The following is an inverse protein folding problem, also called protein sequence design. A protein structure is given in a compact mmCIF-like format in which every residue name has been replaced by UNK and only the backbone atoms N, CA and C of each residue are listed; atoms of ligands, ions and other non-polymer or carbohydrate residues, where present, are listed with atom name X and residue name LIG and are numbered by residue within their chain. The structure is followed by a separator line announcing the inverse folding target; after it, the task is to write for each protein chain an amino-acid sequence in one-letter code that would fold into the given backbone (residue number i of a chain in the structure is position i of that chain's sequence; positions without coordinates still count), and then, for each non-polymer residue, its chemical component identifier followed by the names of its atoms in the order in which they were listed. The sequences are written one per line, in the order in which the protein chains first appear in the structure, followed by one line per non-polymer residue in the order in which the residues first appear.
data_IF_453602866945
#
_entry.id   IF_453602866945
#
_cell.length_a   1.000
_cell.length_b   1.000
_cell.length_c   1.000
_cell.angle_alpha   90.00
_cell.angle_beta   90.00
_cell.angle_gamma   90.00
#
_symmetry.space_group_name_H-M   'P 1'
#
loop_
_entity.id
_entity.type
_entity.pdbx_description
1 polymer ?
#
# COMPACT_ATOMS: atom_id res chain seq x y z
N UNK A 1 -3.51 -0.31 -17.29
CA UNK A 1 -3.20 -0.95 -18.55
C UNK A 1 -4.04 -2.70 -18.48
N UNK A 2 -4.51 -3.02 -19.14
CA UNK A 2 -5.10 -4.54 -19.21
C UNK A 2 -3.96 -5.24 -20.53
N UNK A 3 -3.48 -6.16 -20.80
CA UNK A 3 -2.08 -6.74 -21.59
C UNK A 3 -3.03 -8.05 -22.30
N UNK A 4 -2.84 -8.39 -23.00
CA UNK A 4 -2.98 -9.69 -24.17
C UNK A 4 -1.66 -10.47 -23.75
N UNK A 5 -1.81 -11.59 -24.17
CA UNK A 5 -0.45 -12.59 -23.94
C UNK A 5 0.88 -12.29 -24.30
N UNK A 6 0.33 -10.98 -25.75
CA UNK A 6 1.35 -10.77 -26.30
C UNK A 6 2.12 -9.33 -26.29
N UNK A 7 1.71 -9.23 -24.66
CA UNK A 7 1.79 -7.61 -23.91
C UNK A 7 1.13 -6.17 -24.87
N UNK A 8 0.09 -7.06 -25.84
CA UNK A 8 -0.30 -5.70 -26.82
C UNK A 8 -1.53 -5.12 -25.38
N UNK A 9 -1.41 -3.88 -25.57
CA UNK A 9 -2.77 -3.19 -24.41
C UNK A 9 -4.24 -3.49 -25.01
N UNK A 10 -5.08 -4.48 -24.78
CA UNK A 10 -6.08 -4.58 -25.17
C UNK A 10 -7.54 -3.37 -24.45
N UNK A 11 -6.57 -2.56 -23.36
CA UNK A 11 -8.22 -2.02 -22.56
C UNK A 11 -7.22 -1.81 -21.21
N UNK A 12 -7.97 -0.44 -20.50
CA UNK A 12 -7.51 0.44 -19.71
C UNK A 12 -8.33 0.90 -18.67
N UNK A 13 -8.23 0.68 -17.56
CA UNK A 13 -9.23 1.55 -16.59
C UNK A 13 -8.27 2.86 -16.05
N UNK A 14 -8.86 3.92 -16.26
CA UNK A 14 -8.79 5.25 -15.93
C UNK A 14 -8.50 5.41 -14.71
N UNK A 15 -7.61 5.85 -13.92
CA UNK A 15 -7.86 6.14 -12.23
C UNK A 15 -7.75 7.92 -11.52
N UNK A 16 -7.57 8.79 -12.88
CA UNK A 16 -7.98 9.55 -12.73
C UNK A 16 -8.56 10.40 -13.50
N UNK A 17 -9.98 11.27 -13.38
CA UNK A 17 -9.93 12.34 -14.68
C UNK A 17 -9.22 13.33 -14.81
N UNK A 18 -7.52 13.52 -15.67
CA UNK A 18 -7.22 14.21 -16.12
C UNK A 18 -7.36 14.41 -17.32
N UNK A 19 -7.07 15.52 -18.07
CA UNK A 19 -7.15 15.77 -19.69
C UNK A 19 -5.72 15.46 -20.25
N UNK A 20 -4.93 15.66 -19.36
CA UNK A 20 -3.13 16.00 -19.78
C UNK A 20 -2.81 14.72 -19.62
N UNK A 21 -1.51 14.24 -19.75
CA UNK A 21 -0.68 12.89 -20.03
C UNK A 21 0.03 12.96 -18.31
N UNK A 22 0.06 13.58 -17.71
CA UNK A 22 1.12 14.06 -16.53
C UNK A 22 0.02 15.00 -15.55
N UNK A 23 -0.47 14.40 -14.79
CA UNK A 23 -1.03 15.33 -13.27
C UNK A 23 0.05 15.98 -12.78
N UNK A 24 -0.11 16.74 -12.27
CA UNK A 24 0.52 18.02 -11.51
C UNK A 24 1.16 17.12 -10.14
N UNK A 25 2.34 16.94 -9.88
CA UNK A 25 2.83 16.63 -8.80
C UNK A 25 2.26 16.65 -7.40
N UNK A 26 1.80 18.26 -6.90
CA UNK A 26 1.08 18.52 -5.90
C UNK A 26 -0.28 17.90 -5.87
N UNK A 27 -1.17 17.30 -6.56
CA UNK A 27 -2.65 16.54 -7.25
C UNK A 27 -2.02 15.46 -7.21
N UNK A 28 -1.11 14.47 -7.65
CA UNK A 28 -0.57 13.22 -8.10
C UNK A 28 -0.73 12.33 -6.56
N UNK A 29 -1.43 11.55 -6.33
CA UNK A 29 -1.62 10.72 -5.51
C UNK A 29 -0.55 9.90 -5.68
N UNK A 30 0.65 9.43 -4.60
CA UNK A 30 1.99 8.58 -4.70
C UNK A 30 1.11 7.24 -4.74
N UNK A 31 0.43 6.57 -5.62
CA UNK A 31 0.02 5.26 -5.45
C UNK A 31 1.46 4.10 -5.55
N UNK A 32 2.11 3.84 -5.04
CA UNK A 32 3.46 2.89 -4.56
C UNK A 32 3.09 1.70 -4.78
N UNK A 33 1.98 1.21 -4.02
CA UNK A 33 1.51 -0.14 -3.40
C UNK A 33 0.35 -0.83 -3.80
N UNK A 34 0.30 -1.81 -4.35
CA UNK A 34 -1.02 -2.83 -5.01
C UNK A 34 -0.65 -4.13 -4.33
N UNK A 35 -2.20 -4.75 -4.13
CA UNK A 35 -1.96 -6.09 -3.78
C UNK A 35 -3.31 -6.40 -4.19
N UNK A 36 -3.71 -7.80 -4.53
CA UNK A 36 -4.70 -8.82 -5.25
C UNK A 36 -5.59 -8.85 -3.66
N UNK A 37 -6.49 -8.56 -3.41
CA UNK A 37 -7.49 -8.81 -2.31
C UNK A 37 -7.83 -10.40 -2.01
N UNK A 38 -8.60 -10.95 -1.66
CA UNK A 38 -8.96 -12.12 -1.42
C UNK A 38 -10.34 -12.48 -2.45
N UNK A 39 -11.15 -11.36 -2.78
CA UNK A 39 -12.17 -11.41 -3.59
C UNK A 39 -11.55 -11.37 -4.86
N UNK A 40 -10.35 -11.37 -5.00
CA UNK A 40 -9.38 -10.73 -6.65
C UNK A 40 -9.99 -9.85 -7.41
N UNK A 41 -10.22 -8.67 -6.15
CA UNK A 41 -10.07 -7.21 -7.00
C UNK A 41 -8.17 -6.97 -6.66
N UNK A 42 -8.39 -5.65 -6.59
CA UNK A 42 -7.06 -4.67 -7.24
C UNK A 42 -7.03 -3.54 -6.06
N UNK A 43 -6.08 -3.76 -4.90
CA UNK A 43 -5.86 -2.49 -3.59
C UNK A 43 -5.00 -1.76 -3.91
N UNK A 44 -5.29 -0.54 -4.63
CA UNK A 44 -3.81 0.34 -4.54
C UNK A 44 -4.34 1.46 -3.54
N UNK A 45 -2.42 1.19 -2.96
CA UNK A 45 -2.53 2.47 -1.94
C UNK A 45 -1.44 3.51 -2.27
N UNK A 46 -1.85 4.41 -1.73
CA UNK A 46 -0.93 5.60 -1.91
C UNK A 46 -0.58 6.48 -0.21
N UNK A 47 0.47 6.85 -0.36
CA UNK A 47 0.70 7.35 1.03
C UNK A 47 1.76 8.50 0.74
N UNK A 48 2.00 9.63 1.14
CA UNK A 48 3.03 10.76 0.61
C UNK A 48 2.48 11.35 1.93
N UNK A 49 4.23 12.50 2.57
CA UNK A 49 4.49 13.12 3.37
C UNK A 49 3.86 14.82 3.23
N UNK A 50 2.84 14.98 2.31
CA UNK A 50 2.17 16.39 1.92
C UNK A 50 0.59 15.88 1.75
N UNK A 51 -0.02 16.15 3.03
CA UNK A 51 -1.29 15.48 3.04
C UNK A 51 -2.04 17.15 2.99
N UNK A 52 -3.29 17.22 2.28
CA UNK A 52 -4.16 16.09 1.83
C UNK A 52 -4.37 15.04 1.07
N UNK A 53 -3.77 15.34 -0.04
CA UNK A 53 -4.54 14.39 -1.50
C UNK A 53 -3.06 13.59 -1.61
N UNK A 54 -2.79 12.72 -0.71
CA UNK A 54 -1.72 11.47 -0.60
C UNK A 54 -1.97 10.83 0.37
N UNK A 55 -2.81 10.59 1.16
CA UNK A 55 -3.29 9.12 2.08
C UNK A 55 -4.48 8.93 0.86
N UNK A 56 -4.31 7.60 0.01
CA UNK A 56 -5.18 7.93 -0.63
C UNK A 56 -5.80 6.66 -1.59
N UNK A 57 -6.17 5.86 -2.02
CA UNK A 57 -6.26 4.43 -2.67
C UNK A 57 -7.61 4.31 -3.66
N UNK A 58 -7.18 3.33 -4.49
CA UNK A 58 -8.53 2.90 -5.20
C UNK A 58 -8.34 1.31 -4.81
N UNK A 59 -9.45 1.35 -4.98
CA UNK A 59 -10.29 -0.39 -5.06
C UNK A 59 -11.10 -1.22 -6.28
N UNK A 60 -10.38 -1.76 -7.19
CA UNK A 60 -10.56 -1.75 -8.27
C UNK A 60 -11.36 -3.27 -8.47
N UNK A 61 -11.76 -3.55 -9.69
CA UNK A 61 -13.03 -4.12 -9.98
C UNK A 61 -12.76 -4.84 -11.41
N UNK A 62 -11.67 -5.03 -11.83
CA UNK A 62 -11.46 -5.96 -13.02
C UNK A 62 -11.98 -5.98 -14.32
N UNK A 63 -13.10 -7.00 -13.80
CA UNK A 63 -13.92 -7.72 -14.53
C UNK A 63 -15.35 -6.50 -14.94
N UNK A 64 -15.46 -5.65 -13.96
CA UNK A 64 -16.52 -5.03 -13.82
C UNK A 64 -16.28 -2.96 -14.58
N UNK A 65 -15.15 -3.14 -14.46
CA UNK A 65 -14.59 -1.90 -14.94
C UNK A 65 -14.83 -0.89 -13.80
N UNK A 66 -15.07 -1.22 -12.78
CA UNK A 66 -15.64 -0.27 -11.29
C UNK A 66 -14.34 -0.36 -11.04
N UNK A 67 -14.42 1.13 -10.10
CA UNK A 67 -12.92 1.50 -8.96
C UNK A 67 -13.93 2.25 -8.09
N UNK A 68 -13.24 2.22 -6.51
CA UNK A 68 -14.06 3.20 -6.02
C UNK A 68 -12.75 3.66 -4.97
N UNK A 69 -12.78 5.16 -5.01
CA UNK A 69 -11.79 5.84 -4.16
C UNK A 69 -11.99 5.68 -2.39
N UNK A 70 -10.68 5.58 -2.29
CA UNK A 70 -10.43 5.52 -0.38
C UNK A 70 -9.52 6.56 0.03
N UNK A 71 -10.31 6.98 0.86
CA UNK A 71 -9.57 7.96 1.97
C UNK A 71 -8.99 6.83 2.97
N UNK A 72 -7.67 7.74 3.20
CA UNK A 72 -7.12 6.46 4.41
C UNK A 72 -6.21 6.95 5.26
N UNK A 73 -7.09 8.32 5.92
CA UNK A 73 -5.91 9.36 6.82
C UNK A 73 -6.73 9.07 8.05
N UNK A 74 -7.51 8.09 8.42
CA UNK A 74 -7.84 7.49 9.81
C UNK A 74 -7.06 6.03 9.93
N UNK A 75 -6.80 5.65 9.35
CA UNK A 75 -5.75 4.07 9.17
C UNK A 75 -4.52 4.81 9.29
N UNK A 76 -4.07 5.88 8.52
CA UNK A 76 -3.09 6.10 8.68
C UNK A 76 -2.57 7.33 9.43
N UNK A 77 -3.53 7.84 10.34
CA UNK A 77 -3.02 8.54 11.43
C UNK A 77 -3.24 7.47 12.91
N UNK A 78 -3.56 6.59 13.03
CA UNK A 78 -3.44 5.55 13.80
C UNK A 78 -2.25 5.13 13.41
N UNK A 79 -1.45 4.61 12.19
CA UNK A 79 0.01 4.03 12.10
C UNK A 79 0.67 5.02 12.81
N UNK A 80 0.94 6.71 12.47
CA UNK A 80 1.66 7.28 13.05
C UNK A 80 1.46 7.29 14.63
N UNK A 81 0.70 7.27 15.27
CA UNK A 81 0.35 6.96 16.62
C UNK A 81 0.71 6.10 16.98
N UNK A 82 0.94 4.69 16.79
CA UNK A 82 1.50 3.42 16.55
C UNK A 82 3.06 3.54 16.69
N UNK A 83 3.59 4.39 16.18
CA UNK A 83 5.05 4.78 16.20
C UNK A 83 5.57 4.76 14.97
N UNK A 84 5.21 4.39 13.92
CA UNK A 84 5.63 5.01 12.69
C UNK A 84 5.48 6.44 12.03
N UNK A 85 6.86 6.99 12.30
CA UNK A 85 7.22 8.30 12.22
C UNK A 85 6.84 8.89 11.06
N UNK A 86 7.43 8.06 10.05
CA UNK A 86 7.14 8.78 8.86
C UNK A 86 6.36 7.88 7.81
N UNK A 87 5.53 8.17 7.09
CA UNK A 87 4.43 6.95 6.49
C UNK A 87 5.32 6.95 4.86
N UNK A 88 5.51 5.87 4.36
CA UNK A 88 5.80 5.68 3.41
C UNK A 88 5.47 3.89 2.51
N UNK A 89 4.29 3.61 2.72
CA UNK A 89 3.68 2.50 1.96
C UNK A 89 4.32 2.46 0.48
N UNK A 90 5.08 1.13 0.14
CA UNK A 90 5.64 0.45 -0.86
C UNK A 90 5.69 -0.61 -1.30
N UNK A 91 4.62 -1.41 -0.35
CA UNK A 91 4.87 -2.40 -0.64
C UNK A 91 2.99 -3.10 0.33
N UNK A 92 2.25 -4.20 -0.65
CA UNK A 92 1.23 -4.24 0.52
C UNK A 92 1.51 -6.06 -0.43
N UNK A 93 0.71 -6.64 0.42
CA UNK A 93 0.41 -8.33 -0.23
C UNK A 93 -0.70 -9.12 0.93
N UNK A 94 -1.26 -9.69 0.58
CA UNK A 94 -2.52 -10.30 1.23
C UNK A 94 -2.22 -11.67 1.62
N UNK A 95 -1.91 -11.67 2.71
CA UNK A 95 -2.12 -12.99 3.08
C UNK A 95 -2.63 -14.04 3.78
N UNK A 96 -2.77 -14.87 4.22
CA UNK A 96 -4.24 -15.96 5.05
C UNK A 96 -4.33 -14.87 5.91
N UNK A 97 -5.70 -14.75 6.25
CA UNK A 97 -5.96 -13.89 7.08
C UNK A 97 -5.98 -12.54 7.56
N UNK A 98 -5.55 -12.00 6.30
CA UNK A 98 -4.76 -10.53 6.63
C UNK A 98 -4.22 -9.39 5.57
N UNK A 99 -3.43 -8.50 5.49
CA UNK A 99 -2.97 -7.77 5.20
C UNK A 99 -1.80 -7.43 5.35
N UNK A 100 -0.69 -7.66 4.68
CA UNK A 100 0.63 -6.87 5.00
C UNK A 100 0.77 -5.65 4.41
N UNK A 101 1.39 -4.82 5.07
CA UNK A 101 1.84 -3.70 4.65
C UNK A 101 3.24 -3.52 4.64
N UNK A 102 4.14 -2.73 3.52
CA UNK A 102 5.65 -2.58 3.38
C UNK A 102 5.53 -0.90 3.48
N UNK A 103 6.58 -0.48 4.72
CA UNK A 103 6.53 0.96 5.32
C UNK A 103 8.34 0.96 4.71
N UNK A 104 8.74 1.50 4.04
CA UNK A 104 10.15 2.08 3.44
C UNK A 104 10.61 3.10 4.55
N UNK A 105 11.65 2.95 5.54
CA UNK A 105 12.33 3.73 5.67
C UNK A 105 12.86 4.61 5.17
N UNK A 106 13.28 5.83 5.91
CA UNK A 106 14.02 7.25 5.23
C UNK A 106 15.64 7.57 5.73
N UNK A 107 16.06 8.55 5.34
CA UNK A 107 17.36 8.56 6.48
C UNK A 107 17.61 9.03 7.65
N UNK A 108 16.14 10.01 8.01
CA UNK A 108 15.65 10.17 9.67
C UNK A 108 15.58 8.82 10.49
N UNK A 109 14.60 8.07 9.60
CA UNK A 109 13.80 6.66 10.13
C UNK A 109 14.10 5.41 9.57
N UNK A 110 15.69 4.47 9.35
CA UNK A 110 15.82 3.96 8.49
C UNK A 110 15.56 2.78 8.57
N UNK A 111 14.88 2.42 9.73
CA UNK A 111 13.93 1.12 9.82
C UNK A 111 12.83 0.74 9.24
N UNK A 112 12.93 -0.41 7.95
CA UNK A 112 11.77 -0.39 7.45
C UNK A 112 10.96 -0.99 8.62
N UNK A 113 9.37 -1.26 7.91
CA UNK A 113 8.22 -2.12 8.84
C UNK A 113 7.42 -2.54 8.37
N UNK A 114 7.36 -4.08 8.75
CA UNK A 114 5.83 -4.39 7.81
C UNK A 114 4.94 -4.16 9.28
N UNK A 115 3.40 -3.98 8.64
CA UNK A 115 2.52 -3.78 9.39
C UNK A 115 1.55 -4.90 9.19
N UNK A 116 1.04 -5.73 10.22
CA UNK A 116 -0.37 -6.62 9.48
C UNK A 116 -1.48 -5.85 10.64
N UNK A 117 -2.54 -5.91 9.45
CA UNK A 117 -4.06 -5.46 9.38
C UNK A 117 -4.85 -6.62 8.91
N UNK A 118 -6.37 -6.22 9.32
CA UNK A 118 -7.24 -7.28 8.30
C UNK A 118 -7.14 -6.79 7.22
N UNK A 119 -7.98 -8.15 6.49
CA UNK A 119 -7.80 -8.21 4.88
C UNK A 119 -9.01 -6.87 4.35
N UNK A 120 -9.74 -6.24 5.55
CA UNK A 120 -10.85 -5.01 5.26
C UNK A 120 -10.28 -4.24 6.01
N UNK A 121 -9.23 -3.85 6.58
CA UNK A 121 -9.02 -2.34 6.72
C UNK A 121 -9.27 -0.77 6.44
N UNK A 122 -9.31 -1.08 4.98
CA UNK A 122 -9.58 0.37 4.22
C UNK A 122 -10.94 0.59 4.53
N UNK A 123 -12.13 -0.10 4.72
CA UNK A 123 -13.31 -0.35 4.64
C UNK A 123 -13.90 0.29 6.70
N UNK A 124 -13.00 -0.81 7.61
CA UNK A 124 -12.85 -0.48 9.15
C UNK A 124 -11.95 -0.06 10.23
N UNK A 125 -11.50 1.11 9.19
CA UNK A 125 -10.28 2.10 9.17
C UNK A 125 -9.69 2.05 10.94
N UNK A 126 -10.91 2.54 11.56
CA UNK A 126 -10.72 2.88 12.93
C UNK A 126 -10.64 1.73 14.22
N UNK A 127 -10.83 0.87 13.45
CA UNK A 127 -10.99 -0.52 14.65
C UNK A 127 -10.32 -1.59 14.11
N UNK A 128 -9.52 -1.86 12.75
CA UNK A 128 -8.40 -2.61 11.89
C UNK A 128 -7.55 -2.85 12.66
N UNK A 129 -7.35 -4.31 13.36
CA UNK A 129 -5.74 -4.62 13.89
C UNK A 129 -4.34 -3.87 13.24
N UNK A 130 -3.50 -3.31 14.14
CA UNK A 130 -2.41 -3.11 13.46
C UNK A 130 -1.04 -3.86 14.60
N UNK A 131 -0.47 -4.79 14.18
CA UNK A 131 0.95 -4.93 15.12
C UNK A 131 1.98 -4.98 13.56
N UNK A 132 3.13 -4.23 14.28
CA UNK A 132 4.24 -3.95 14.05
C UNK A 132 5.34 -4.43 13.80
N UNK A 133 6.53 -4.93 13.13
CA UNK A 133 7.52 -5.74 12.94
C UNK A 133 8.83 -4.51 12.51
N UNK A 134 9.62 -4.62 13.24
CA UNK A 134 10.70 -3.72 12.58
C UNK A 134 11.67 -4.71 11.73
N UNK A 135 11.62 -4.49 10.14
CA UNK A 135 12.95 -5.68 9.86
C UNK A 135 14.07 -5.01 9.74
N UNK A 136 15.20 -5.41 9.31
CA UNK A 136 16.37 -4.96 9.11
C UNK A 136 17.69 -5.37 10.27
N UNK A 137 18.58 -6.29 9.54
CA UNK A 137 19.92 -6.09 10.90
C UNK A 137 20.39 -4.88 11.37
N UNK A 138 20.80 -5.01 12.27
CA UNK A 138 21.69 -3.59 12.96
C UNK A 138 23.12 -3.95 12.10
N UNK A 139 23.02 -2.40 11.10
CA UNK A 139 24.05 -1.84 10.34
C UNK A 139 24.64 -2.83 9.19
N UNK A 140 24.25 -2.07 8.24
CA UNK A 140 25.19 -2.89 7.16
C UNK A 140 26.45 -4.53 7.03
N UNK A 141 25.60 -4.72 7.19
CA UNK A 141 26.57 -6.43 7.13
C UNK A 141 26.00 -6.82 5.96
N UNK A 142 26.71 -7.39 4.84
CA UNK A 142 26.43 -7.65 3.58
C UNK A 142 26.02 -9.25 3.36
N UNK A 143 25.35 -9.48 4.43
CA UNK A 143 24.62 -10.70 4.64
C UNK A 143 23.54 -10.77 4.70
N UNK A 144 22.32 -10.73 3.53
CA UNK A 144 21.00 -10.97 3.55
C UNK A 144 20.92 -12.29 4.15
N UNK A 145 20.31 -11.65 4.90
CA UNK A 145 19.85 -13.37 6.01
C UNK A 145 17.86 -13.42 5.14
N UNK A 146 18.04 -14.74 5.06
CA UNK A 146 16.67 -14.77 4.23
C UNK A 146 15.53 -14.65 5.42
N UNK A 147 14.64 -13.79 5.02
CA UNK A 147 13.54 -13.86 6.44
C UNK A 147 12.72 -15.67 6.42
N UNK A 148 13.07 -16.71 6.47
CA UNK A 148 12.53 -17.71 6.59
C UNK A 148 11.71 -18.21 8.09
N UNK A 149 10.33 -18.26 7.87
CA UNK A 149 9.27 -18.37 9.01
C UNK A 149 9.17 -17.32 9.71
N UNK A 150 7.87 -16.80 9.27
CA UNK A 150 6.74 -16.09 9.83
C UNK A 150 5.93 -17.50 9.93
N UNK A 151 5.75 -17.69 11.28
CA UNK A 151 4.66 -19.00 11.66
C UNK A 151 3.85 -18.16 12.30
N UNK A 152 2.65 -18.47 11.47
CA UNK A 152 0.99 -18.20 12.33
C UNK A 152 1.03 -19.18 13.40
N UNK A 153 0.51 -18.55 14.33
CA UNK A 153 -0.53 -19.68 15.29
C UNK A 153 -1.74 -19.54 15.38
#
# INVERSE_FOLDING_TARGET
MILDSSLNIIDSISLFPFSEQRIPKSVKADLESISITKDNKLLLLGSGSASPYRNTGWHIYPTKKEKYFIHLDTFYQRLILNGIKELNIEGSCTIPGGLLLANRGNKNYPKNKLILTSDNFWENQKDAPISTISIGINKDSTKVQRIGNVLFK
#
